data_IF_376705157165
#
_entry.id   IF_376705157165
#
_cell.length_a   1.000
_cell.length_b   1.000
_cell.length_c   1.000
_cell.angle_alpha   90.00
_cell.angle_beta   90.00
_cell.angle_gamma   90.00
#
_symmetry.space_group_name_H-M   'P 1'
#
loop_
_entity.id
_entity.type
_entity.pdbx_description
1 polymer ?
#
# COMPACT_ATOMS: atom_id res chain seq x y z
N UNK A 1 -28.63 -8.49 72.90
CA UNK A 1 -27.69 -7.75 72.68
C UNK A 1 -26.65 -8.57 72.05
N UNK A 2 -26.94 -8.27 70.52
CA UNK A 2 -25.68 -8.82 69.93
C UNK A 2 -25.23 -7.86 68.55
N UNK A 3 -24.20 -7.86 69.11
CA UNK A 3 -23.22 -6.48 68.04
C UNK A 3 -22.75 -6.98 67.04
N UNK A 4 -23.49 -6.23 65.24
CA UNK A 4 -23.41 -6.82 64.38
C UNK A 4 -22.01 -5.86 63.70
N UNK A 5 -21.00 -6.41 63.53
CA UNK A 5 -20.00 -5.19 62.96
C UNK A 5 -20.47 -5.57 61.66
N UNK A 6 -20.24 -4.84 60.83
CA UNK A 6 -20.49 -4.19 59.28
C UNK A 6 -18.84 -4.06 59.20
N UNK A 7 -18.25 -5.33 58.72
CA UNK A 7 -17.27 -5.10 57.31
C UNK A 7 -17.14 -3.76 56.44
N UNK A 8 -16.06 -2.74 56.64
CA UNK A 8 -16.48 -2.09 54.96
C UNK A 8 -16.26 -2.68 53.81
N UNK A 9 -16.49 -1.91 52.52
CA UNK A 9 -16.35 -2.29 51.17
C UNK A 9 -14.69 -2.28 50.76
N UNK A 10 -14.35 -3.29 50.03
CA UNK A 10 -13.06 -3.36 49.36
C UNK A 10 -12.83 -1.81 47.97
N UNK A 11 -11.66 -1.50 48.49
CA UNK A 11 -11.42 -0.74 47.88
C UNK A 11 -11.26 -0.49 46.43
N UNK A 12 -12.07 -0.04 45.58
CA UNK A 12 -11.86 0.40 43.70
C UNK A 12 -10.98 0.96 43.30
N UNK A 13 -10.21 -0.62 42.59
CA UNK A 13 -9.35 -0.23 41.38
C UNK A 13 -9.21 0.71 40.68
N UNK A 14 -8.17 1.43 40.33
CA UNK A 14 -7.79 3.24 39.94
C UNK A 14 -8.40 2.83 38.32
N UNK A 15 -9.01 3.50 38.04
CA UNK A 15 -9.75 3.85 36.92
C UNK A 15 -8.46 4.33 35.88
N UNK A 16 -8.94 3.39 35.11
CA UNK A 16 -7.65 3.72 33.70
C UNK A 16 -8.05 4.64 33.07
N UNK A 17 -7.17 4.98 32.80
CA UNK A 17 -6.67 6.85 32.12
C UNK A 17 -7.84 6.55 30.89
N UNK A 18 -9.01 7.17 31.05
CA UNK A 18 -9.82 7.57 29.95
C UNK A 18 -9.46 8.61 28.99
N UNK A 19 -8.49 8.69 27.87
CA UNK A 19 -7.87 9.25 26.82
C UNK A 19 -9.02 9.06 25.59
N UNK A 20 -9.92 9.94 26.07
CA UNK A 20 -11.28 10.59 24.97
C UNK A 20 -10.57 11.69 24.31
N UNK A 21 -9.47 11.20 23.40
CA UNK A 21 -9.18 12.50 21.88
C UNK A 21 -10.46 12.25 21.34
N UNK A 22 -10.78 13.34 20.71
CA UNK A 22 -11.55 13.72 19.49
C UNK A 22 -10.99 12.85 18.34
N UNK A 23 -10.85 11.52 18.69
CA UNK A 23 -10.50 10.76 17.20
C UNK A 23 -11.36 10.88 15.83
N UNK A 24 -11.01 11.29 15.03
CA UNK A 24 -12.01 11.30 13.64
C UNK A 24 -12.27 9.52 13.73
N UNK A 25 -13.64 9.45 13.56
CA UNK A 25 -14.55 8.09 13.30
C UNK A 25 -13.50 7.43 12.27
N UNK A 26 -13.15 5.62 12.31
CA UNK A 26 -12.19 5.62 11.75
C UNK A 26 -13.36 4.66 10.58
N UNK A 27 -12.64 5.11 9.36
CA UNK A 27 -13.26 4.63 8.04
C UNK A 27 -12.59 3.21 8.01
N UNK A 28 -11.51 3.21 8.18
CA UNK A 28 -11.01 1.48 7.63
C UNK A 28 -10.57 0.81 9.03
N UNK A 29 -10.96 -0.43 9.23
CA UNK A 29 -10.73 -0.83 10.58
C UNK A 29 -10.28 -2.48 10.47
N UNK A 30 -9.37 -2.96 10.52
CA UNK A 30 -8.87 -4.24 10.30
C UNK A 30 -8.23 -4.72 11.57
N UNK A 31 -8.99 -6.20 12.27
CA UNK A 31 -7.93 -6.61 13.24
C UNK A 31 -8.05 -8.30 12.59
N UNK A 32 -6.40 -8.25 13.43
CA UNK A 32 -6.07 -9.48 13.23
C UNK A 32 -6.01 -10.15 11.73
N UNK A 33 -6.04 -9.05 10.72
CA UNK A 33 -6.17 -9.55 9.15
C UNK A 33 -4.70 -10.73 9.03
N UNK A 34 -5.51 -11.96 8.64
CA UNK A 34 -4.55 -12.36 8.05
C UNK A 34 -5.10 -12.68 6.67
N UNK A 35 -4.59 -13.41 5.79
CA UNK A 35 -4.81 -14.09 4.08
C UNK A 35 -3.86 -15.02 3.81
N UNK A 36 -4.48 -16.08 3.39
CA UNK A 36 -3.54 -17.32 2.64
C UNK A 36 -3.97 -17.53 1.46
N UNK A 37 -2.94 -17.31 0.43
CA UNK A 37 -3.85 -18.08 -1.03
C UNK A 37 -4.17 -19.48 -1.07
N UNK A 38 -4.98 -19.93 -1.75
CA UNK A 38 -5.47 -21.40 -2.36
C UNK A 38 -4.02 -21.94 -2.39
N UNK A 39 -2.90 -21.76 -2.25
CA UNK A 39 -1.79 -22.84 -2.54
C UNK A 39 -0.78 -23.04 -0.67
N UNK A 40 -1.54 -22.00 -0.10
CA UNK A 40 -1.06 -22.17 1.61
C UNK A 40 -0.15 -20.82 1.71
N UNK A 41 0.23 -20.75 0.54
CA UNK A 41 1.62 -19.41 1.09
C UNK A 41 0.40 -18.31 1.67
N UNK A 42 0.74 -17.80 2.92
CA UNK A 42 0.66 -16.51 3.62
C UNK A 42 0.94 -15.27 2.72
N UNK A 43 0.01 -14.40 2.34
CA UNK A 43 -0.37 -13.30 1.66
C UNK A 43 -0.18 -12.31 2.43
N UNK A 44 -0.80 -11.91 4.00
CA UNK A 44 -0.62 -11.07 4.64
C UNK A 44 -1.20 -11.73 5.93
N UNK A 45 -0.11 -11.20 7.19
CA UNK A 45 -0.55 -11.94 8.74
C UNK A 45 -0.67 -10.65 10.21
N UNK A 46 -1.50 -11.24 10.46
CA UNK A 46 -1.78 -10.21 11.63
C UNK A 46 -1.78 -8.46 11.61
N UNK A 47 -2.36 -8.35 10.46
CA UNK A 47 -2.58 -6.72 9.77
C UNK A 47 -3.48 -6.19 10.78
N UNK A 48 -3.52 -4.99 11.76
CA UNK A 48 -4.64 -4.61 12.54
C UNK A 48 -4.30 -3.04 12.16
N UNK A 49 -4.90 -2.01 11.65
CA UNK A 49 -4.95 -0.57 11.12
C UNK A 49 -6.23 0.19 11.70
N UNK A 50 -5.98 1.13 11.86
CA UNK A 50 -7.34 2.31 12.18
C UNK A 50 -7.24 3.36 11.22
N UNK A 51 -7.56 3.57 10.21
CA UNK A 51 -7.52 4.98 9.26
C UNK A 51 -8.83 5.73 9.52
N UNK A 52 -8.40 6.96 9.83
CA UNK A 52 -9.74 7.77 10.13
C UNK A 52 -10.20 8.62 8.94
N UNK A 53 -11.44 8.89 8.78
CA UNK A 53 -11.99 9.54 7.62
C UNK A 53 -11.05 11.27 7.34
N UNK A 54 -10.67 11.28 6.01
CA UNK A 54 -9.99 12.29 5.47
C UNK A 54 -8.52 11.71 5.62
N UNK A 55 -8.22 10.71 5.87
CA UNK A 55 -6.92 10.21 5.79
C UNK A 55 -6.76 10.07 4.11
N UNK A 56 -5.19 10.63 3.97
CA UNK A 56 -4.84 10.32 2.80
C UNK A 56 -3.27 9.49 3.40
N UNK A 57 -3.85 7.82 3.00
CA UNK A 57 -2.70 7.03 3.43
C UNK A 57 -1.90 6.72 2.58
N UNK A 58 0.01 6.94 2.56
CA UNK A 58 0.83 6.21 1.45
C UNK A 58 0.81 4.41 2.03
N UNK A 59 0.70 4.00 1.69
CA UNK A 59 1.10 2.12 1.72
C UNK A 59 2.22 1.80 1.06
N UNK A 60 3.38 1.45 1.98
CA UNK A 60 4.96 1.83 1.37
C UNK A 60 5.51 0.22 2.12
N UNK A 61 6.21 -0.54 1.11
CA UNK A 61 6.71 -1.74 1.22
C UNK A 61 7.43 -2.26 -0.28
N UNK A 62 8.30 -2.90 0.44
CA UNK A 62 9.08 -3.68 -0.99
C UNK A 62 8.37 -4.83 -2.00
N UNK A 63 8.56 -5.00 -3.19
CA UNK A 63 7.49 -5.82 -4.19
C UNK A 63 7.55 -6.74 -3.24
N UNK A 64 6.45 -7.60 -3.38
CA UNK A 64 6.02 -8.87 -2.59
C UNK A 64 5.47 -8.41 -1.09
N UNK A 65 5.82 -7.37 -0.54
CA UNK A 65 5.16 -7.24 0.82
C UNK A 65 3.73 -7.76 1.13
N UNK A 66 2.73 -7.79 0.36
CA UNK A 66 1.41 -7.61 0.64
C UNK A 66 0.65 -6.24 0.29
N UNK A 67 1.15 -5.31 -0.25
CA UNK A 67 0.39 -3.77 -0.54
C UNK A 67 -0.84 -4.84 -1.36
N UNK A 68 -0.58 -5.32 -2.35
CA UNK A 68 -1.63 -5.70 -3.43
C UNK A 68 -2.31 -6.15 -2.90
N UNK A 69 -2.41 -7.32 -2.06
CA UNK A 69 -3.15 -8.22 -1.27
C UNK A 69 -4.02 -7.77 -0.45
N UNK A 70 -3.25 -6.65 0.19
CA UNK A 70 -4.26 -5.73 1.61
C UNK A 70 -5.36 -4.46 0.73
N UNK A 71 -4.99 -4.15 -0.23
CA UNK A 71 -5.72 -3.29 -1.00
C UNK A 71 -6.71 -4.50 -1.69
N UNK A 72 -6.85 -5.50 -2.50
CA UNK A 72 -8.19 -6.48 -2.85
C UNK A 72 -8.77 -6.75 -1.81
N UNK A 73 -8.57 -6.94 -0.21
CA UNK A 73 -9.22 -7.48 0.23
C UNK A 73 -10.23 -6.58 0.96
N UNK A 74 -9.23 -5.02 1.47
CA UNK A 74 -10.07 -3.54 1.47
C UNK A 74 -10.92 -3.73 0.98
N UNK A 75 -10.94 -3.40 -0.86
CA UNK A 75 -11.91 -3.64 -1.63
C UNK A 75 -12.77 -4.37 -2.03
N UNK A 76 -13.15 -5.55 -1.21
CA UNK A 76 -13.50 -6.87 -1.12
C UNK A 76 -13.59 -7.51 -2.39
N UNK A 77 -12.37 -7.51 -2.74
CA UNK A 77 -11.67 -8.15 -4.59
C UNK A 77 -11.56 -9.58 -4.21
N UNK A 78 -11.24 -10.00 -2.80
CA UNK A 78 -10.31 -11.33 -1.72
C UNK A 78 -11.60 -11.50 -1.14
N UNK A 79 -11.93 -12.40 -0.64
CA UNK A 79 -12.20 -13.06 0.57
C UNK A 79 -11.47 -12.87 1.62
N UNK A 80 -12.12 -12.51 2.82
CA UNK A 80 -11.47 -12.47 4.01
C UNK A 80 -11.98 -13.17 5.10
N UNK A 81 -11.33 -13.33 6.38
CA UNK A 81 -11.79 -13.87 7.34
C UNK A 81 -13.05 -13.17 7.84
N UNK A 82 -14.26 -13.70 8.25
CA UNK A 82 -15.25 -12.83 8.61
C UNK A 82 -14.96 -11.97 9.73
N UNK A 83 -15.74 -10.51 10.07
CA UNK A 83 -15.12 -9.25 10.93
C UNK A 83 -13.71 -9.10 11.11
N UNK A 84 -12.75 -9.34 10.09
CA UNK A 84 -11.49 -8.89 10.14
C UNK A 84 -11.38 -7.60 9.27
N UNK A 85 -12.57 -6.99 8.77
CA UNK A 85 -12.14 -5.61 7.93
C UNK A 85 -13.77 -5.15 8.00
N UNK A 86 -13.78 -3.77 8.78
CA UNK A 86 -14.54 -3.30 8.41
C UNK A 86 -14.36 -1.72 7.43
N UNK A 87 -14.89 -1.46 6.75
CA UNK A 87 -15.33 -0.28 5.67
C UNK A 87 -16.36 0.69 6.04
N UNK A 88 -16.20 1.58 6.60
CA UNK A 88 -17.53 2.85 7.08
C UNK A 88 -18.23 1.65 7.78
N UNK A 89 -17.79 1.04 8.66
CA UNK A 89 -18.42 0.07 10.31
C UNK A 89 -19.17 -1.26 8.86
N UNK A 90 -19.18 -1.19 7.50
CA UNK A 90 -19.58 -2.29 6.95
C UNK A 90 -18.73 -3.74 6.33
N UNK A 91 -18.35 -4.74 6.92
CA UNK A 91 -17.99 -5.56 6.10
C UNK A 91 -17.73 -5.32 4.38
N UNK A 92 -16.52 -5.62 4.04
CA UNK A 92 -16.89 -5.55 2.14
C UNK A 92 -17.17 -6.60 1.20
N UNK A 93 -17.70 -7.53 2.21
CA UNK A 93 -18.56 -8.62 1.24
C UNK A 93 -19.94 -8.37 2.06
N UNK A 94 -20.18 -7.58 2.67
CA UNK A 94 -21.36 -7.72 2.92
C UNK A 94 -22.42 -7.19 2.05
N UNK A 95 -24.00 -7.07 1.36
CA UNK A 95 -24.46 -6.30 0.58
C UNK A 95 -24.66 -5.04 1.21
N UNK A 96 -24.26 -3.43 0.11
CA UNK A 96 -24.23 -2.21 0.89
C UNK A 96 -22.74 -1.80 1.20
N UNK A 97 -21.78 -2.05 0.74
CA UNK A 97 -20.54 -1.70 1.11
C UNK A 97 -20.78 -0.78 -0.65
N UNK A 98 -21.15 0.76 -0.25
CA UNK A 98 -20.68 1.70 -1.13
C UNK A 98 -19.96 2.89 -1.10
N UNK A 99 -19.50 3.53 -2.16
CA UNK A 99 -18.80 4.14 -2.42
C UNK A 99 -17.10 3.70 -2.02
N UNK A 100 -16.99 2.30 -2.27
CA UNK A 100 -15.57 2.15 -2.26
C UNK A 100 -14.98 1.98 -3.96
N UNK A 101 -14.13 2.55 -4.10
CA UNK A 101 -13.38 2.78 -5.68
C UNK A 101 -12.13 2.05 -5.84
N UNK A 102 -11.56 0.59 -6.16
CA UNK A 102 -10.45 0.42 -6.52
C UNK A 102 -9.98 0.45 -7.41
N UNK A 103 -8.63 1.07 -8.08
CA UNK A 103 -7.85 1.38 -8.71
C UNK A 103 -6.64 1.01 -9.26
N UNK A 104 -6.42 -0.48 -9.98
CA UNK A 104 -5.03 -0.86 -10.17
C UNK A 104 -4.76 -1.43 -11.45
N UNK A 105 -3.61 -2.11 -11.98
CA UNK A 105 -3.01 -2.15 -13.19
C UNK A 105 -4.24 -3.04 -13.99
N UNK A 106 -4.89 -4.18 -13.73
CA UNK A 106 -5.94 -4.97 -14.26
C UNK A 106 -6.85 -4.77 -15.36
N UNK A 107 -6.92 -3.36 -14.93
CA UNK A 107 -7.98 -2.59 -15.92
C UNK A 107 -7.17 -2.87 -17.36
N UNK A 108 -5.72 -2.38 -17.71
CA UNK A 108 -5.28 -2.40 -18.74
C UNK A 108 -5.07 -3.42 -19.90
N UNK A 109 -4.99 -4.25 -18.60
CA UNK A 109 -5.04 -6.19 -19.32
C UNK A 109 -6.53 -6.54 -20.08
N UNK A 110 -7.40 -5.58 -19.56
CA UNK A 110 -8.74 -5.84 -20.67
C UNK A 110 -8.98 -5.04 -22.04
N UNK A 111 -9.26 -6.97 -22.89
CA UNK A 111 -9.32 -6.28 -24.36
C UNK A 111 -10.33 -5.65 -24.16
N UNK A 112 -11.26 -4.90 -24.17
CA UNK A 112 -12.81 -3.88 -24.33
C UNK A 112 -11.79 -2.63 -25.06
N UNK A 113 -10.83 -2.62 -23.57
CA UNK A 113 -9.81 -1.15 -23.85
C UNK A 113 -9.30 -0.84 -24.84
N UNK A 114 -9.31 -2.06 -25.74
CA UNK A 114 -7.78 -2.05 -27.24
C UNK A 114 -8.91 -2.08 -28.19
N UNK A 115 -10.10 -2.36 -27.93
CA UNK A 115 -11.16 -2.11 -28.96
C UNK A 115 -11.60 -0.24 -29.62
N UNK A 116 -12.07 -0.35 -30.79
CA UNK A 116 -12.82 0.80 -31.42
C UNK A 116 -13.87 1.67 -30.41
N UNK A 117 -13.58 2.13 -29.25
CA UNK A 117 -14.52 2.57 -28.38
C UNK A 117 -13.94 3.85 -28.68
N UNK A 118 -14.97 5.02 -28.18
CA UNK A 118 -14.45 6.63 -27.60
C UNK A 118 -14.45 6.92 -26.40
N UNK A 119 -13.71 7.22 -26.01
CA UNK A 119 -13.20 7.81 -24.69
C UNK A 119 -14.96 8.30 -24.18
N UNK A 120 -15.68 9.45 -25.20
CA UNK A 120 -17.04 9.85 -24.41
C UNK A 120 -18.09 8.94 -24.44
N UNK A 121 -17.86 7.80 -25.24
CA UNK A 121 -19.11 6.94 -24.74
C UNK A 121 -18.64 5.68 -23.58
N UNK A 122 -16.95 5.60 -23.44
CA UNK A 122 -16.77 5.16 -22.34
C UNK A 122 -16.89 5.95 -20.71
N UNK A 123 -16.56 7.20 -20.60
CA UNK A 123 -16.99 7.99 -19.70
C UNK A 123 -18.79 8.31 -19.58
N UNK A 124 -19.59 8.23 -20.40
CA UNK A 124 -20.82 7.95 -20.51
C UNK A 124 -21.17 6.69 -19.80
N UNK A 125 -20.33 5.83 -20.14
CA UNK A 125 -21.01 4.27 -19.45
C UNK A 125 -20.75 3.96 -18.10
N UNK A 126 -19.88 4.63 -17.93
CA UNK A 126 -19.31 4.94 -16.16
C UNK A 126 -20.21 5.91 -15.30
N UNK A 127 -21.36 6.44 -15.84
CA UNK A 127 -22.01 7.76 -15.29
C UNK A 127 -21.56 8.89 -15.35
N UNK A 128 -20.78 9.22 -16.83
CA UNK A 128 -20.01 10.60 -16.64
C UNK A 128 -21.22 11.59 -16.54
N UNK A 129 -22.43 10.91 -17.46
CA UNK A 129 -23.72 12.02 -17.41
C UNK A 129 -24.04 12.73 -16.43
N UNK A 130 -24.27 11.67 -15.73
CA UNK A 130 -24.86 12.15 -14.49
C UNK A 130 -24.07 12.95 -13.18
N UNK A 131 -22.55 12.83 -13.47
CA UNK A 131 -21.68 13.61 -12.81
C UNK A 131 -21.04 14.47 -14.05
N UNK A 132 -21.50 15.15 -14.58
CA UNK A 132 -20.72 16.35 -15.67
C UNK A 132 -19.94 17.40 -15.19
N UNK A 133 -19.84 17.66 -14.39
CA UNK A 133 -19.32 18.75 -13.73
C UNK A 133 -17.84 17.61 -13.03
N UNK A 134 -18.09 16.78 -12.41
CA UNK A 134 -16.81 15.94 -11.92
C UNK A 134 -15.94 15.51 -13.31
N UNK A 135 -16.88 14.95 -14.18
CA UNK A 135 -16.35 14.70 -15.36
C UNK A 135 -15.30 15.49 -16.09
N UNK A 136 -16.23 16.95 -16.67
CA UNK A 136 -15.31 17.61 -16.99
C UNK A 136 -14.02 18.08 -16.38
N UNK A 137 -14.25 18.26 -14.75
CA UNK A 137 -12.56 18.44 -13.70
C UNK A 137 -11.66 17.39 -14.36
N UNK A 138 -12.18 15.70 -14.45
CA UNK A 138 -11.36 15.02 -14.10
C UNK A 138 -10.72 14.82 -15.76
N UNK A 139 -11.19 15.01 -17.21
CA UNK A 139 -10.99 14.91 -18.55
C UNK A 139 -9.44 16.52 -18.35
N UNK A 140 -9.73 17.58 -17.68
CA UNK A 140 -9.07 18.45 -17.40
C UNK A 140 -7.83 18.12 -16.73
N UNK A 141 -7.97 17.65 -15.73
CA UNK A 141 -6.71 17.08 -14.66
C UNK A 141 -6.07 16.46 -15.31
N UNK A 142 -6.83 15.50 -16.00
CA UNK A 142 -5.84 13.97 -16.55
C UNK A 142 -5.66 14.35 -17.90
N UNK A 143 -5.85 15.40 -18.66
CA UNK A 143 -5.77 16.07 -19.73
C UNK A 143 -5.58 14.86 -21.17
N UNK A 144 -7.42 14.83 -20.95
CA UNK A 144 -7.82 13.91 -21.86
C UNK A 144 -8.69 14.71 -23.19
N UNK A 145 -8.03 13.72 -24.14
CA UNK A 145 -9.41 14.40 -25.48
C UNK A 145 -10.43 13.46 -25.34
N UNK A 146 -11.85 13.80 -25.19
CA UNK A 146 -13.03 13.06 -25.29
C UNK A 146 -12.72 12.35 -26.89
N UNK A 147 -12.58 12.72 -27.81
CA UNK A 147 -12.44 12.46 -29.14
C UNK A 147 -11.85 11.42 -29.52
N UNK A 148 -10.81 11.22 -28.37
CA UNK A 148 -9.57 10.09 -28.71
C UNK A 148 -10.35 8.56 -29.22
N UNK A 149 -9.95 7.80 -29.59
CA UNK A 149 -10.17 6.20 -29.57
C UNK A 149 -9.39 5.26 -29.00
N UNK A 150 -10.06 4.46 -27.88
CA UNK A 150 -9.10 3.79 -27.41
C UNK A 150 -8.16 2.54 -28.21
N UNK A 151 -8.50 2.24 -28.72
CA UNK A 151 -7.45 1.57 -30.05
C UNK A 151 -6.26 2.03 -30.89
N UNK A 152 -6.47 3.62 -30.35
CA UNK A 152 -5.22 4.70 -30.87
C UNK A 152 -4.83 5.31 -29.85
N UNK A 153 -5.12 4.83 -28.60
CA UNK A 153 -4.51 5.32 -27.78
C UNK A 153 -3.00 5.12 -27.21
N UNK A 154 -2.10 5.72 -27.03
CA UNK A 154 -0.96 5.37 -26.17
C UNK A 154 -1.35 4.67 -24.68
N UNK A 155 -0.22 4.02 -24.18
CA UNK A 155 -1.15 3.52 -22.63
C UNK A 155 -0.79 4.60 -21.41
N UNK A 156 0.12 5.26 -22.19
CA UNK A 156 -0.23 6.41 -20.85
C UNK A 156 -1.31 7.14 -20.60
N UNK A 157 -1.94 7.73 -21.95
CA UNK A 157 -3.55 8.52 -22.56
C UNK A 157 -4.83 6.88 -22.00
N UNK A 158 -4.16 5.86 -21.94
CA UNK A 158 -5.59 4.53 -21.50
C UNK A 158 -5.32 4.73 -20.57
N UNK A 159 -4.31 5.19 -19.46
CA UNK A 159 -4.62 5.15 -17.84
C UNK A 159 -5.00 5.99 -17.63
N UNK A 160 -4.75 7.52 -18.16
CA UNK A 160 -5.77 8.45 -18.12
C UNK A 160 -7.35 8.47 -18.20
N UNK A 161 -7.24 7.53 -19.20
CA UNK A 161 -9.06 7.66 -19.16
C UNK A 161 -9.54 6.48 -18.11
N UNK A 162 -8.35 5.62 -17.67
CA UNK A 162 -9.21 4.55 -16.72
C UNK A 162 -9.49 5.32 -15.39
N UNK A 163 -8.13 6.08 -14.98
CA UNK A 163 -8.58 6.85 -13.76
C UNK A 163 -9.88 7.68 -13.67
N UNK A 164 -10.24 8.63 -15.11
CA UNK A 164 -11.63 9.17 -15.34
C UNK A 164 -13.08 8.41 -14.86
N UNK A 165 -12.36 7.43 -15.84
CA UNK A 165 -13.65 6.48 -15.56
C UNK A 165 -13.84 5.97 -14.32
N UNK A 166 -12.66 5.39 -13.11
CA UNK A 166 -13.06 4.96 -11.90
C UNK A 166 -13.21 5.77 -11.22
N UNK A 167 -13.14 7.49 -11.22
CA UNK A 167 -13.36 8.05 -10.35
C UNK A 167 -14.41 9.44 -11.06
N UNK A 168 -15.34 9.31 -11.90
CA UNK A 168 -16.31 9.90 -12.21
C UNK A 168 -17.54 9.68 -11.26
N UNK A 169 -17.82 8.87 -10.66
CA UNK A 169 -18.41 8.65 -9.44
C UNK A 169 -17.91 9.32 -8.76
N UNK A 170 -18.63 9.63 -7.31
CA UNK A 170 -18.31 9.97 -6.15
C UNK A 170 -18.11 8.76 -5.62
N UNK A 171 -17.06 9.22 -4.86
CA UNK A 171 -16.41 8.02 -3.94
C UNK A 171 -16.18 8.62 -2.22
N UNK A 172 -16.40 7.22 -1.05
CA UNK A 172 -15.80 7.76 0.29
C UNK A 172 -14.35 7.03 0.30
N UNK A 173 -14.62 6.16 -0.17
CA UNK A 173 -13.06 5.18 0.27
C UNK A 173 -12.36 4.93 -1.09
N UNK A 174 -11.28 5.48 -1.63
CA UNK A 174 -10.29 5.29 -2.86
C UNK A 174 -8.94 4.62 -2.36
N UNK A 175 -8.84 3.57 -3.27
CA UNK A 175 -8.18 2.29 -2.98
C UNK A 175 -7.03 2.37 -4.33
N UNK A 176 -5.74 2.90 -3.91
CA UNK A 176 -4.88 2.91 -5.47
C UNK A 176 -3.59 1.86 -5.24
N UNK A 177 -3.89 1.24 -6.32
CA UNK A 177 -2.74 0.31 -6.46
C UNK A 177 -1.55 1.04 -7.61
N UNK A 178 -0.35 0.97 -7.64
CA UNK A 178 0.49 1.14 -8.59
C UNK A 178 -0.02 2.33 -10.11
N UNK A 179 -1.01 3.28 -10.00
CA UNK A 179 -1.33 4.04 -10.85
C UNK A 179 -1.30 4.79 -11.34
N UNK A 180 -0.24 5.12 -10.82
CA UNK A 180 0.70 6.57 -11.44
C UNK A 180 1.85 6.27 -12.70
N UNK A 181 2.18 5.17 -12.77
CA UNK A 181 3.62 4.35 -13.36
C UNK A 181 3.27 4.97 -14.49
N UNK A 182 2.46 4.90 -15.27
CA UNK A 182 2.30 5.64 -16.87
C UNK A 182 2.08 6.28 -17.01
N UNK A 183 1.72 7.76 -15.99
CA UNK A 183 1.64 9.22 -15.98
C UNK A 183 3.14 9.49 -16.05
N UNK A 184 2.99 10.81 -17.43
CA UNK A 184 4.12 12.07 -16.77
C UNK A 184 4.09 12.69 -15.58
N UNK A 185 4.98 13.60 -15.74
CA UNK A 185 5.67 14.39 -14.27
C UNK A 185 4.71 15.08 -13.53
N UNK A 186 3.75 15.96 -14.72
CA UNK A 186 3.13 16.88 -14.79
C UNK A 186 1.59 16.43 -14.79
N UNK A 187 0.97 15.16 -15.46
CA UNK A 187 -0.30 14.82 -15.47
C UNK A 187 -0.54 14.36 -13.80
N UNK A 188 0.69 13.77 -13.40
CA UNK A 188 0.74 12.96 -12.14
C UNK A 188 0.54 14.43 -10.66
N UNK A 189 1.55 14.95 -10.87
CA UNK A 189 1.35 16.21 -9.90
C UNK A 189 0.11 16.78 -10.17
N UNK A 190 -1.02 17.17 -10.93
CA UNK A 190 -1.98 17.48 -11.01
C UNK A 190 -3.25 16.41 -10.68
N UNK A 191 -3.26 15.24 -10.70
CA UNK A 191 -3.72 14.55 -10.17
C UNK A 191 -3.78 14.50 -9.15
N UNK A 192 -2.32 14.33 -8.44
CA UNK A 192 -2.00 14.29 -6.89
C UNK A 192 -2.54 15.04 -6.38
N UNK A 193 -2.20 16.31 -6.64
CA UNK A 193 -2.92 17.88 -6.45
C UNK A 193 -4.49 17.93 -6.13
N UNK A 194 -5.21 17.16 -7.20
CA UNK A 194 -6.84 17.33 -7.29
C UNK A 194 -6.98 15.92 -6.15
N UNK A 195 -6.31 14.51 -6.05
CA UNK A 195 -7.43 14.13 -4.99
C UNK A 195 -6.79 14.51 -3.98
N UNK A 196 -5.61 15.18 -3.35
CA UNK A 196 -5.61 16.21 -1.92
C UNK A 196 -6.60 16.94 -1.87
N UNK A 197 -6.90 17.63 -2.66
CA UNK A 197 -8.17 18.50 -2.77
C UNK A 197 -9.71 17.74 -2.47
N UNK A 198 -10.23 16.92 -2.91
CA UNK A 198 -10.95 15.98 -2.82
C UNK A 198 -11.15 15.94 -1.28
N UNK A 199 -10.46 15.05 -0.91
CA UNK A 199 -10.11 15.10 0.75
C UNK A 199 -10.61 16.32 1.85
N UNK A 200 -9.59 17.49 1.00
CA UNK A 200 -9.42 18.84 1.91
C UNK A 200 -11.18 19.32 1.55
N UNK A 201 -11.45 19.65 0.49
CA UNK A 201 -12.76 20.43 0.25
C UNK A 201 -14.02 19.62 0.72
N UNK A 202 -14.21 18.33 0.88
CA UNK A 202 -15.60 18.29 1.30
C UNK A 202 -16.87 18.51 0.68
N UNK A 203 -16.80 18.14 -0.45
CA UNK A 203 -18.23 18.73 -1.22
C UNK A 203 -19.35 18.45 -0.30
N UNK A 204 -19.23 17.25 0.03
CA UNK A 204 -21.06 17.18 1.19
C UNK A 204 -20.70 17.27 2.70
N UNK A 205 -19.72 17.89 3.07
CA UNK A 205 -20.01 19.16 4.06
C UNK A 205 -21.14 19.28 5.18
N UNK A 206 -21.84 19.62 4.09
CA UNK A 206 -23.51 20.03 4.21
C UNK A 206 -24.36 18.92 4.68
N UNK A 207 -24.00 17.39 3.95
CA UNK A 207 -24.70 16.34 3.96
C UNK A 207 -24.43 15.51 5.52
N UNK A 208 -23.48 15.87 6.42
CA UNK A 208 -23.15 15.33 7.61
C UNK A 208 -21.97 14.36 7.14
N UNK A 209 -22.05 13.51 6.11
CA UNK A 209 -20.72 12.57 5.59
C UNK A 209 -19.42 12.56 6.15
N UNK A 210 -18.77 11.61 6.13
CA UNK A 210 -17.26 11.90 6.93
C UNK A 210 -16.78 12.37 5.16
N UNK A 211 -15.35 13.21 5.33
CA UNK A 211 -14.44 13.22 4.44
C UNK A 211 -13.80 12.01 3.54
N UNK A 212 -13.37 11.81 2.25
CA UNK A 212 -13.00 10.75 1.54
C UNK A 212 -11.93 10.66 2.07
N UNK A 213 -11.73 9.29 2.52
CA UNK A 213 -10.23 8.44 2.32
C UNK A 213 -9.62 7.81 1.72
N UNK A 214 -8.03 7.47 1.26
CA UNK A 214 -7.38 7.11 0.23
C UNK A 214 -6.24 6.45 0.89
N UNK A 215 -6.63 4.93 0.52
CA UNK A 215 -5.09 4.67 0.61
C UNK A 215 -4.28 4.35 -0.87
N UNK A 216 -3.19 4.96 -1.03
CA UNK A 216 -1.90 4.58 -2.25
C UNK A 216 -0.92 3.90 -1.94
N UNK A 217 -1.01 2.99 -2.56
CA UNK A 217 0.54 1.80 -2.52
C UNK A 217 1.46 2.32 -3.94
N UNK A 218 2.49 2.85 -3.95
CA UNK A 218 3.08 3.07 -4.78
C UNK A 218 4.39 3.37 -4.37
N UNK A 219 5.60 2.94 -5.40
CA UNK A 219 6.92 3.32 -5.35
C UNK A 219 7.78 4.72 -5.92
N UNK A 220 6.56 5.09 -6.42
CA UNK A 220 7.34 6.31 -6.82
C UNK A 220 6.85 7.67 -5.72
N UNK A 221 7.53 8.08 -5.46
CA UNK A 221 7.77 9.31 -4.44
C UNK A 221 7.49 10.63 -4.56
N UNK A 222 7.75 10.89 -6.20
CA UNK A 222 7.60 12.03 -7.07
C UNK A 222 6.16 12.73 -6.47
N UNK A 223 6.43 14.25 -6.16
CA UNK A 223 5.23 15.08 -6.03
C UNK A 223 4.48 14.36 -4.16
N UNK A 224 5.01 13.42 -3.68
CA UNK A 224 4.39 13.10 -2.41
C UNK A 224 4.64 13.77 -1.55
N UNK A 225 5.89 14.90 -1.44
CA UNK A 225 6.04 15.64 -0.09
C UNK A 225 5.20 15.88 0.40
N UNK A 226 4.67 16.05 1.52
CA UNK A 226 3.53 16.81 2.13
C UNK A 226 2.67 16.12 2.00
N UNK A 227 2.40 15.28 0.81
CA UNK A 227 1.28 14.67 0.27
C UNK A 227 0.34 13.72 1.36
N UNK A 228 0.71 12.25 1.85
CA UNK A 228 -0.08 11.86 2.87
C UNK A 228 -0.15 12.71 4.34
N UNK A 229 -1.13 12.30 4.77
CA UNK A 229 -1.57 12.11 6.09
C UNK A 229 -1.12 11.52 6.98
N UNK A 230 -1.15 9.92 6.74
CA UNK A 230 -0.62 8.89 7.41
C UNK A 230 0.32 8.11 6.26
N UNK A 231 1.33 7.21 7.33
CA UNK A 231 2.24 6.02 6.63
C UNK A 231 1.63 4.86 7.00
N UNK A 232 1.85 3.92 6.31
CA UNK A 232 1.77 2.70 6.69
C UNK A 232 2.82 1.39 5.85
N UNK A 233 3.70 1.14 6.56
CA UNK A 233 5.18 0.27 6.76
C UNK A 233 4.81 -1.21 6.22
N UNK A 234 4.58 -1.85 4.94
CA UNK A 234 4.67 -3.44 5.37
C UNK A 234 5.73 -3.57 4.63
N UNK A 235 6.10 -5.24 5.65
CA UNK A 235 7.18 -5.75 5.22
C UNK A 235 6.47 -7.61 5.34
N UNK A 236 7.02 -8.34 4.29
CA UNK A 236 6.52 -9.66 4.38
C UNK A 236 5.24 -10.06 4.76
N UNK A 237 4.15 -9.15 4.31
CA UNK A 237 2.93 -10.03 4.73
C UNK A 237 2.34 -9.25 6.11
N UNK A 238 3.45 -8.33 7.17
CA UNK A 238 2.98 -7.74 7.92
C UNK A 238 2.72 -5.90 7.98
N UNK A 239 2.16 -5.19 9.14
CA UNK A 239 2.81 -4.51 9.29
C UNK A 239 3.43 -3.75 10.11
N UNK A 240 4.87 -2.95 10.20
CA UNK A 240 5.75 -2.98 11.04
C UNK A 240 5.45 -2.34 11.86
N UNK A 241 5.06 -0.66 11.07
CA UNK A 241 4.64 0.58 11.61
C UNK A 241 3.79 1.38 11.00
N UNK A 242 3.06 1.81 11.35
CA UNK A 242 1.71 3.00 10.97
C UNK A 242 1.70 4.11 11.64
N UNK A 243 0.91 5.15 11.43
CA UNK A 243 0.75 6.18 11.82
C UNK A 243 0.32 7.50 10.99
N UNK A 244 0.58 8.89 12.10
CA UNK A 244 0.59 10.08 11.56
C UNK A 244 2.07 10.52 10.94
N UNK A 245 1.89 10.61 9.29
CA UNK A 245 3.46 10.99 8.56
C UNK A 245 4.11 12.33 9.20
N UNK A 246 3.55 13.20 10.22
CA UNK A 246 4.00 14.13 10.94
C UNK A 246 5.10 12.91 11.83
N UNK A 247 4.74 12.04 12.76
CA UNK A 247 5.61 11.02 13.74
C UNK A 247 6.32 10.48 12.88
N UNK A 248 6.62 10.39 11.52
CA UNK A 248 8.06 9.20 11.02
C UNK A 248 8.93 10.82 10.70
N UNK A 249 7.97 11.75 9.66
CA UNK A 249 8.56 12.76 9.17
C UNK A 249 9.46 14.10 10.03
N UNK A 250 8.83 14.72 11.18
CA UNK A 250 8.94 15.43 11.58
C UNK A 250 9.56 15.32 12.80
N UNK A 251 9.09 14.21 13.73
CA UNK A 251 9.51 13.83 14.78
C UNK A 251 10.67 13.68 15.44
N UNK A 252 11.75 14.83 15.97
CA UNK A 252 13.36 14.39 16.06
C UNK A 252 13.95 13.08 16.80
N UNK A 253 12.90 12.35 18.23
CA UNK A 253 13.13 11.67 18.45
C UNK A 253 13.20 10.06 17.93
N UNK A 254 11.86 10.39 16.98
CA UNK A 254 11.72 9.13 15.73
C UNK A 254 13.30 8.65 14.76
N UNK A 255 13.63 10.33 14.23
CA UNK A 255 14.45 10.39 13.21
C UNK A 255 16.02 9.88 13.91
N UNK A 256 15.70 10.18 14.87
CA UNK A 256 17.14 10.06 16.08
C UNK A 256 17.62 8.16 16.21
N UNK A 257 16.36 7.96 16.31
CA UNK A 257 16.29 6.48 16.83
C UNK A 257 16.63 5.58 15.58
N UNK A 258 16.03 6.03 14.47
CA UNK A 258 15.86 5.39 13.62
C UNK A 258 17.37 5.65 12.44
N UNK A 259 18.38 6.18 13.20
CA UNK A 259 19.67 6.65 12.45
C UNK A 259 20.54 5.75 13.54
N UNK A 260 19.94 5.82 14.47
CA UNK A 260 21.18 4.97 15.24
C UNK A 260 20.73 3.61 15.05
N UNK A 261 19.67 2.94 15.24
CA UNK A 261 19.51 1.43 14.59
C UNK A 261 20.42 1.29 13.20
N UNK A 262 19.96 2.40 12.05
CA UNK A 262 20.93 1.94 11.22
C UNK A 262 22.04 1.80 11.26
N UNK A 263 22.71 2.62 11.76
CA UNK A 263 24.46 2.86 12.27
C UNK A 263 24.68 1.27 12.91
N UNK A 264 24.02 0.96 13.90
CA UNK A 264 24.13 -0.33 14.88
C UNK A 264 23.81 -1.68 13.75
N UNK A 265 23.12 -1.17 12.95
CA UNK A 265 23.05 -2.80 11.72
C UNK A 265 24.00 -2.72 11.19
N UNK A 266 25.22 -1.22 10.75
CA UNK A 266 25.79 -1.31 9.88
C UNK A 266 26.70 -2.06 10.56
N UNK A 267 27.50 -1.27 11.48
CA UNK A 267 28.68 -1.79 12.63
C UNK A 267 28.72 -3.53 12.61
N UNK A 268 27.45 -3.63 12.84
CA UNK A 268 27.33 -5.25 13.41
C UNK A 268 27.96 -6.65 11.79
N UNK A 269 27.22 -5.42 10.71
CA UNK A 269 27.92 -6.36 9.16
C UNK A 269 29.09 -5.85 9.26
N UNK A 270 29.66 -4.87 9.22
CA UNK A 270 30.96 -4.72 9.03
C UNK A 270 32.11 -4.98 10.06
N UNK A 271 31.38 -5.51 10.92
CA UNK A 271 32.31 -6.55 11.94
C UNK A 271 31.94 -8.28 11.56
N UNK A 272 31.00 -8.59 11.30
CA UNK A 272 30.68 -9.71 10.83
C UNK A 272 31.39 -10.08 9.19
N UNK A 273 31.68 -9.30 8.34
CA UNK A 273 32.71 -9.01 7.32
C UNK A 273 33.96 -9.17 7.52
N UNK A 274 34.39 -8.47 8.28
CA UNK A 274 36.13 -8.44 9.13
C UNK A 274 36.35 -9.66 9.67
N UNK A 275 35.53 -10.28 9.85
CA UNK A 275 35.71 -12.48 10.53
C UNK A 275 35.30 -13.07 9.71
N UNK A 276 34.74 -13.28 8.35
CA UNK A 276 34.75 -14.31 7.18
C UNK A 276 35.68 -14.26 6.44
N UNK A 277 36.28 -15.43 6.15
CA UNK A 277 37.43 -16.12 6.07
C UNK A 277 37.53 -15.63 4.77
N UNK A 278 38.58 -15.24 4.25
CA UNK A 278 39.48 -14.80 2.44
C UNK A 278 38.38 -15.31 1.14
N UNK A 279 37.85 -16.53 1.62
CA UNK A 279 37.60 -17.27 0.47
C UNK A 279 35.81 -17.27 -0.23
N UNK A 280 35.38 -16.38 1.15
CA UNK A 280 33.94 -15.37 0.52
C UNK A 280 33.99 -14.57 0.10
N UNK A 281 34.80 -13.89 0.17
CA UNK A 281 34.67 -12.27 -0.50
C UNK A 281 34.71 -12.26 -1.90
N UNK A 282 34.89 -13.00 -2.78
CA UNK A 282 34.84 -13.28 -3.91
C UNK A 282 33.08 -13.29 -4.82
N UNK A 283 32.45 -13.56 -3.76
CA UNK A 283 30.68 -13.50 -4.65
C UNK A 283 30.00 -12.11 -3.78
N UNK A 284 30.83 -11.98 -3.24
CA UNK A 284 30.86 -10.17 -2.22
C UNK A 284 30.76 -9.06 -3.18
N UNK A 285 31.40 -8.94 -3.55
CA UNK A 285 32.01 -8.00 -5.17
C UNK A 285 30.98 -7.18 -5.66
N UNK A 286 29.65 -7.27 -5.73
CA UNK A 286 28.50 -6.65 -6.70
C UNK A 286 27.62 -5.82 -5.66
N UNK A 287 27.56 -6.60 -4.29
CA UNK A 287 27.12 -5.13 -3.29
C UNK A 287 27.68 -4.00 -2.98
N UNK A 288 27.59 -2.74 -3.68
CA UNK A 288 28.13 -1.49 -3.91
C UNK A 288 29.27 -0.84 -2.54
N UNK A 289 30.29 -1.03 -2.54
CA UNK A 289 31.15 -0.43 -1.35
C UNK A 289 30.80 1.01 -1.22
N UNK A 290 30.36 1.61 0.05
CA UNK A 290 30.34 2.82 0.81
C UNK A 290 29.34 4.00 0.23
N UNK A 291 28.21 3.69 0.95
CA UNK A 291 27.39 4.63 1.01
C UNK A 291 27.35 4.84 2.82
N UNK A 292 28.43 6.20 3.02
CA UNK A 292 27.76 6.56 4.57
C UNK A 292 26.53 6.70 4.75
N UNK A 293 25.66 5.83 5.59
CA UNK A 293 23.78 5.79 5.98
C UNK A 293 24.16 6.94 6.57
N UNK A 294 24.74 8.40 6.98
CA UNK A 294 24.46 9.17 7.87
C UNK A 294 24.27 10.38 7.02
N UNK A 295 24.54 10.52 5.54
CA UNK A 295 24.59 11.39 4.44
C UNK A 295 23.25 11.93 4.07
N UNK A 296 22.03 10.53 4.34
CA UNK A 296 21.44 10.50 3.63
C UNK A 296 20.12 11.33 4.08
N UNK A 297 19.84 11.73 5.28
CA UNK A 297 18.84 12.26 5.54
C UNK A 297 19.43 14.06 5.69
N UNK A 298 18.79 14.35 4.64
CA UNK A 298 18.91 15.72 4.48
C UNK A 298 20.32 16.45 2.93
N UNK A 299 21.14 15.28 2.75
CA UNK A 299 22.33 15.53 2.01
C UNK A 299 21.72 14.68 0.41
N UNK A 300 21.43 14.10 0.49
CA UNK A 300 20.46 13.43 -1.30
C UNK A 300 19.96 13.98 -1.73
N UNK A 301 19.46 15.30 -1.89
CA UNK A 301 18.57 16.13 -3.15
C UNK A 301 17.27 15.44 -2.75
N UNK A 302 16.69 14.23 -1.88
CA UNK A 302 15.57 13.39 -1.78
C UNK A 302 14.77 14.56 -0.71
N UNK A 303 13.24 14.61 -0.97
CA UNK A 303 12.63 14.78 0.32
C UNK A 303 12.27 13.85 1.94
N UNK A 304 11.89 14.39 2.37
CA UNK A 304 12.33 13.74 3.82
C UNK A 304 11.75 12.57 3.61
N UNK A 305 10.51 12.49 3.23
CA UNK A 305 9.82 11.10 3.02
C UNK A 305 10.49 10.14 1.89
N UNK A 306 11.23 10.44 0.66
CA UNK A 306 12.18 9.38 0.18
C UNK A 306 12.85 8.61 0.53
N UNK A 307 13.89 9.79 1.58
CA UNK A 307 15.02 9.41 2.57
C UNK A 307 14.46 8.24 3.97
N UNK A 308 13.30 8.60 4.41
CA UNK A 308 12.30 8.02 5.08
C UNK A 308 12.57 6.06 4.30
N UNK A 309 11.49 6.09 3.44
CA UNK A 309 11.13 5.37 2.79
C UNK A 309 12.69 4.59 2.32
N UNK A 310 13.59 5.24 1.79
CA UNK A 310 14.82 4.14 1.48
C UNK A 310 15.24 3.83 2.45
N UNK A 311 15.40 4.42 3.89
CA UNK A 311 16.04 3.54 5.41
C UNK A 311 14.99 2.58 5.21
N UNK A 312 13.82 2.48 5.29
CA UNK A 312 12.85 1.15 5.50
C UNK A 312 13.03 0.52 4.62
N UNK A 313 13.38 0.39 3.52
CA UNK A 313 13.48 -0.32 2.08
C UNK A 313 14.59 -1.51 2.63
N UNK A 314 16.01 -0.61 3.10
CA UNK A 314 16.94 -1.06 3.07
C UNK A 314 17.11 -2.17 4.25
N UNK A 315 16.33 -1.43 5.12
CA UNK A 315 16.34 -2.28 6.57
C UNK A 315 15.39 -3.72 6.07
N UNK A 316 14.19 -3.69 5.31
CA UNK A 316 13.86 -4.46 4.91
C UNK A 316 14.44 -5.51 3.79
N UNK A 317 15.20 -5.12 3.18
CA UNK A 317 16.02 -5.27 2.52
C UNK A 317 17.24 -7.00 2.93
N UNK A 318 17.94 -6.11 4.08
CA UNK A 318 18.62 -6.66 5.10
C UNK A 318 18.13 -7.94 5.99
N UNK A 319 16.97 -7.79 6.36
CA UNK A 319 16.05 -9.04 7.04
C UNK A 319 15.53 -10.23 6.12
N UNK A 320 14.84 -9.64 4.52
CA UNK A 320 14.69 -10.73 3.90
C UNK A 320 15.94 -11.53 3.83
N UNK A 321 17.42 -10.92 3.33
CA UNK A 321 18.02 -11.87 2.97
C UNK A 321 18.03 -11.52 1.21
N UNK A 322 19.22 -12.15 0.87
CA UNK A 322 19.01 -12.09 -0.62
C UNK A 322 17.61 -13.72 -1.56
N UNK A 323 17.40 -13.21 -2.24
CA UNK A 323 15.87 -13.63 -2.81
C UNK A 323 15.92 -14.93 -2.82
N UNK A 324 17.60 -16.11 -3.44
CA UNK A 324 18.17 -16.94 -3.35
C UNK A 324 18.12 -17.78 -2.20
N UNK A 325 18.18 -17.41 -0.63
CA UNK A 325 18.32 -18.09 0.51
C UNK A 325 16.87 -17.78 1.13
N UNK A 326 15.93 -17.48 0.77
CA UNK A 326 14.55 -17.00 1.17
C UNK A 326 13.28 -17.98 0.40
N UNK A 327 13.59 -18.69 -0.86
CA UNK A 327 12.92 -20.02 -1.14
C UNK A 327 13.27 -21.13 -0.52
N UNK A 328 12.83 -21.50 0.56
CA UNK A 328 12.84 -22.76 1.23
C UNK A 328 11.33 -23.20 0.22
N UNK A 329 11.65 -24.02 -0.99
CA UNK A 329 10.94 -24.86 -1.77
C UNK A 329 10.59 -26.06 -0.44
N UNK A 330 9.72 -26.17 -0.40
CA UNK A 330 9.20 -27.62 0.26
C UNK A 330 9.81 -28.61 -0.69
N UNK A 331 10.43 -29.40 0.12
CA UNK A 331 11.25 -30.52 0.02
C UNK A 331 10.57 -31.09 -1.64
N UNK A 332 11.39 -31.16 -2.55
CA UNK A 332 10.83 -31.75 -4.02
C UNK A 332 10.20 -30.46 -5.18
N UNK A 333 10.41 -29.83 -4.78
CA UNK A 333 9.71 -28.13 -5.95
C UNK A 333 10.80 -27.31 -6.14
N UNK A 334 10.82 -27.59 -7.83
CA UNK A 334 11.78 -26.61 -8.11
C UNK A 334 11.40 -25.32 -8.65
N UNK A 335 12.10 -24.06 -8.74
CA UNK A 335 11.52 -22.78 -8.86
C UNK A 335 11.94 -22.36 -10.64
N UNK A 336 10.61 -22.35 -11.53
CA UNK A 336 10.73 -21.64 -12.54
C UNK A 336 10.24 -20.72 -13.37
N UNK A 337 11.21 -19.62 -13.37
CA UNK A 337 10.86 -18.29 -14.08
C UNK A 337 10.03 -18.39 -15.15
N UNK A 338 9.18 -18.54 -15.53
CA UNK A 338 8.35 -18.09 -16.99
C UNK A 338 8.52 -16.56 -17.04
N UNK A 339 9.53 -16.26 -17.68
CA UNK A 339 9.49 -15.40 -18.31
C UNK A 339 9.11 -14.62 -19.85
N UNK A 340 7.66 -13.99 -20.00
CA UNK A 340 7.90 -12.92 -20.93
C UNK A 340 6.49 -12.00 -20.81
N UNK A 341 7.25 -11.27 -20.21
CA UNK A 341 6.31 -9.52 -19.66
C UNK A 341 6.32 -9.80 -18.53
N UNK A 342 7.09 -9.31 -17.89
CA UNK A 342 7.14 -7.74 -16.49
C UNK A 342 6.66 -8.21 -15.21
N UNK A 343 5.75 -9.33 -15.11
CA UNK A 343 4.38 -9.92 -14.20
C UNK A 343 4.65 -11.31 -14.22
N UNK A 344 5.69 -11.76 -13.75
CA UNK A 344 6.06 -13.31 -14.29
C UNK A 344 4.52 -14.15 -12.78
N UNK A 345 4.54 -14.54 -12.78
CA UNK A 345 3.43 -15.53 -12.38
C UNK A 345 4.42 -16.52 -11.63
N UNK A 346 5.16 -16.54 -10.14
CA UNK A 346 5.44 -17.53 -9.83
C UNK A 346 4.65 -18.87 -9.72
N UNK A 347 5.42 -19.86 -10.00
CA UNK A 347 5.18 -21.46 -9.92
C UNK A 347 5.89 -21.95 -9.32
N UNK A 348 5.44 -22.85 -8.28
CA UNK A 348 6.46 -24.31 -7.94
C UNK A 348 5.75 -25.29 -8.90
N UNK A 349 6.86 -26.15 -9.21
CA UNK A 349 6.59 -27.06 -10.23
C UNK A 349 7.24 -28.61 -9.58
N UNK A 350 6.37 -29.59 -9.19
CA UNK A 350 7.71 -30.57 -9.11
C UNK A 350 8.32 -31.07 -10.05
N UNK A 351 9.51 -31.06 -9.96
CA UNK A 351 10.94 -32.15 -10.98
C UNK A 351 9.95 -32.99 -11.48
N UNK A 352 9.68 -33.34 -12.28
CA UNK A 352 9.22 -34.45 -13.45
C UNK A 352 10.65 -35.04 -13.67
N UNK A 353 11.12 -35.62 -12.36
CA UNK A 353 12.41 -36.72 -12.81
C UNK A 353 11.98 -38.02 -12.76
N UNK A 354 10.66 -38.78 -12.92
CA UNK A 354 10.44 -39.88 -13.20
C UNK A 354 9.64 -40.46 -14.41
N UNK A 355 10.12 -39.83 -15.79
CA UNK A 355 8.72 -39.98 -17.10
C UNK A 355 10.31 -40.88 -17.62
N UNK A 356 11.56 -40.31 -17.82
CA UNK A 356 12.23 -41.38 -18.75
C UNK A 356 13.37 -42.60 -18.23
N UNK A 357 12.33 -43.67 -17.55
CA UNK A 357 13.46 -45.07 -17.38
C UNK A 357 12.11 -45.98 -17.67
N UNK A 358 11.27 -46.11 -19.02
CA UNK A 358 10.79 -47.17 -19.16
C UNK A 358 10.91 -46.80 -20.84
N UNK A 359 11.58 -46.95 -21.04
CA UNK A 359 11.62 -48.09 -22.92
C UNK A 359 13.31 -48.66 -23.59
#
# INVERSE_FOLDING_TARGET
>A
MADTQQTPPPAGDPAAPSTTTDAAPSVIHTNGLTYSFPDHRTGISDISLDLPAGSRTLLIGANGAGKTTLLRLLAGKRLAPRNSIRINGVDPFSRGLEGVSYLGLEWVLNPVVRRDIGVDELLASVGGDAYPARRDELVSVLDIDTSWRMHAVSDGERRRVQLAMGLVRPWRVLLLDEITVDLDVWTRAQFLGWLRLECERHPDRASGLPPPTIVYATHILDHLAGWPTHLVHMHMGTVREWGLASRFLDDPAYIQALVAQQQEKQDRHDLLASKAPAASLAHSRHTGKNSPALSLLGASGNSRLGDLVLAWLRDDLQDRGPRSQNRLAPEGLSYTVSGIGGYGLERWTKDDEEVTKKD
#
